data_IF_248643565996
#
_entry.id   IF_248643565996
#
_cell.length_a   1.000
_cell.length_b   1.000
_cell.length_c   1.000
_cell.angle_alpha   90.00
_cell.angle_beta   90.00
_cell.angle_gamma   90.00
#
_symmetry.space_group_name_H-M   'P 1'
#
loop_
_entity.id
_entity.type
_entity.pdbx_description
1 polymer ?
#
# COMPACT_ATOMS: atom_id res chain seq x y z
N UNK A 1 -4.67 0.98 16.17
CA UNK A 1 -6.19 1.48 15.84
C UNK A 1 -7.11 1.54 13.99
N UNK A 2 -6.28 0.13 13.24
CA UNK A 2 -6.10 0.03 12.23
C UNK A 2 -7.36 -0.42 11.52
N UNK A 3 -7.57 -1.97 12.38
CA UNK A 3 -8.73 -2.70 11.62
C UNK A 3 -10.02 -2.26 11.49
N UNK A 4 -10.75 -1.06 11.79
CA UNK A 4 -11.91 -0.12 11.74
C UNK A 4 -12.08 0.17 10.34
N UNK A 5 -10.97 0.70 10.11
CA UNK A 5 -10.83 1.68 8.93
C UNK A 5 -10.87 1.15 7.15
N UNK A 6 -10.86 -0.13 7.18
CA UNK A 6 -11.30 -1.12 6.16
C UNK A 6 -12.62 -1.32 6.20
N UNK A 7 -13.30 -1.41 7.17
CA UNK A 7 -14.82 -2.02 7.15
C UNK A 7 -15.97 -0.63 6.53
N UNK A 8 -15.06 0.11 6.37
CA UNK A 8 -15.66 1.34 4.95
C UNK A 8 -15.55 1.45 4.37
N UNK A 9 -14.41 0.61 3.73
CA UNK A 9 -14.24 0.33 2.27
C UNK A 9 -15.02 -0.65 1.90
N UNK A 10 -16.08 -0.75 0.04
CA UNK A 10 -16.35 -1.61 -0.17
C UNK A 10 -15.81 -3.34 -0.80
N UNK A 11 -14.43 -2.77 -0.85
CA UNK A 11 -13.55 -3.84 -0.51
C UNK A 11 -12.38 -3.97 0.42
N UNK A 12 -11.70 -5.19 0.36
CA UNK A 12 -11.50 -5.85 1.99
C UNK A 12 -9.95 -5.06 1.65
N UNK A 13 -9.18 -4.97 3.08
CA UNK A 13 -7.78 -3.99 3.15
C UNK A 13 -6.78 -5.03 1.97
N UNK A 14 -6.91 -6.41 1.52
CA UNK A 14 -5.63 -7.25 1.01
C UNK A 14 -6.34 -6.88 -0.69
N UNK A 15 -7.37 -6.78 -1.41
CA UNK A 15 -7.90 -6.10 -2.45
C UNK A 15 -7.46 -4.20 -2.44
N UNK A 16 -7.09 -3.65 -1.45
CA UNK A 16 -7.07 -2.62 -1.80
C UNK A 16 -5.39 -2.48 -1.98
N UNK A 17 -4.65 -3.23 -1.18
CA UNK A 17 -3.05 -3.50 -1.08
C UNK A 17 -2.56 -4.14 -2.47
N UNK A 18 -3.46 -5.04 -3.18
CA UNK A 18 -3.28 -5.50 -4.26
C UNK A 18 -3.59 -4.65 -5.23
N UNK A 19 -4.02 -3.40 -5.22
CA UNK A 19 -4.31 -2.30 -6.17
C UNK A 19 -3.37 -1.70 -5.82
N UNK A 20 -3.39 -0.90 -5.23
CA UNK A 20 -2.02 0.11 -5.11
C UNK A 20 -0.62 -0.39 -5.27
N UNK A 21 -0.41 -1.73 -4.78
CA UNK A 21 0.78 -2.31 -5.33
C UNK A 21 1.09 -2.32 -6.63
N UNK A 22 0.21 -2.94 -7.38
CA UNK A 22 0.06 -2.98 -8.49
C UNK A 22 -0.15 -1.85 -9.61
N UNK A 23 -0.37 -0.44 -8.91
CA UNK A 23 -0.92 0.62 -9.56
C UNK A 23 0.86 1.15 -9.54
N UNK A 24 1.44 1.26 -8.05
CA UNK A 24 2.95 1.50 -7.82
C UNK A 24 3.68 1.09 -8.78
N UNK A 25 3.66 -0.12 -9.74
CA UNK A 25 4.37 -1.25 -10.67
C UNK A 25 4.36 -0.46 -11.34
N UNK A 26 3.47 -0.33 -12.13
CA UNK A 26 2.30 0.35 -13.19
C UNK A 26 2.93 1.67 -14.02
N UNK A 27 3.35 2.45 -12.34
CA UNK A 27 3.99 4.02 -12.91
C UNK A 27 5.29 3.87 -12.58
N UNK A 28 5.67 2.65 -12.44
CA UNK A 28 7.63 2.51 -12.62
C UNK A 28 7.91 2.39 -13.99
N UNK A 29 7.17 1.93 -14.62
CA UNK A 29 7.23 1.41 -15.77
C UNK A 29 7.03 2.31 -16.75
N UNK A 30 5.70 3.53 -16.37
CA UNK A 30 5.45 4.31 -17.47
C UNK A 30 5.77 5.84 -17.33
N UNK A 31 6.25 6.31 -15.39
CA UNK A 31 6.85 7.63 -15.70
C UNK A 31 8.00 7.98 -15.52
N UNK A 32 8.72 8.85 -16.94
CA UNK A 32 9.90 8.70 -17.19
C UNK A 32 10.44 10.28 -16.61
N UNK A 33 9.80 11.23 -16.17
CA UNK A 33 10.19 12.56 -15.78
C UNK A 33 10.74 12.54 -14.33
N UNK A 34 11.48 13.19 -13.63
CA UNK A 34 12.09 13.07 -12.22
C UNK A 34 11.27 13.92 -11.31
N UNK A 35 10.46 14.96 -11.71
CA UNK A 35 9.55 15.24 -10.80
C UNK A 35 8.11 14.18 -10.21
N UNK A 36 7.69 13.27 -11.57
CA UNK A 36 6.73 12.13 -11.53
C UNK A 36 7.20 11.39 -10.73
N UNK A 37 8.68 10.98 -11.31
CA UNK A 37 10.04 10.35 -10.41
C UNK A 37 9.69 10.24 -8.59
N UNK A 38 9.84 11.32 -7.99
CA UNK A 38 10.12 11.49 -6.60
C UNK A 38 8.61 11.42 -6.27
N UNK A 39 7.47 12.01 -6.65
CA UNK A 39 6.14 11.92 -6.31
C UNK A 39 5.75 10.29 -6.47
N UNK A 40 6.20 9.68 -7.00
CA UNK A 40 6.16 7.75 -7.13
C UNK A 40 6.65 7.17 -6.23
N UNK A 41 7.94 7.74 -5.41
CA UNK A 41 9.01 7.57 -4.66
C UNK A 41 7.79 7.53 -2.91
N UNK A 42 7.49 8.97 -3.01
CA UNK A 42 6.44 9.20 -1.69
C UNK A 42 5.46 8.43 -1.73
N UNK A 43 4.46 8.17 -3.11
CA UNK A 43 3.67 7.30 -2.88
C UNK A 43 3.84 5.50 -2.52
N UNK A 44 5.19 5.20 -2.70
CA UNK A 44 5.20 4.02 -2.89
C UNK A 44 5.65 3.74 -0.98
N UNK A 45 6.32 5.02 -0.76
CA UNK A 45 6.40 4.71 0.66
C UNK A 45 5.26 4.88 1.88
N UNK A 46 4.16 5.87 1.27
CA UNK A 46 3.20 5.19 2.20
C UNK A 46 2.06 4.17 1.89
N UNK A 47 2.03 3.35 0.20
CA UNK A 47 1.71 1.98 0.35
C UNK A 47 1.98 1.49 1.66
N UNK A 48 3.51 1.72 1.48
CA UNK A 48 3.91 0.54 2.84
C UNK A 48 3.62 0.99 4.46
N UNK A 49 3.94 2.35 4.55
CA UNK A 49 3.48 2.53 5.56
C UNK A 49 1.82 1.61 6.12
N UNK A 50 0.52 2.17 4.58
CA UNK A 50 -0.69 1.70 5.40
C UNK A 50 -0.84 0.24 5.19
N UNK A 51 -0.35 -0.22 4.73
CA UNK A 51 -0.35 -1.87 4.37
C UNK A 51 1.05 -2.78 4.95
N UNK A 52 1.87 -2.36 5.38
CA UNK A 52 3.37 -2.88 5.87
C UNK A 52 3.10 -3.34 7.74
N UNK A 53 2.12 -3.22 8.25
CA UNK A 53 2.19 -2.87 9.43
C UNK A 53 1.43 -3.95 10.05
N UNK A 54 1.00 -5.03 9.12
CA UNK A 54 0.59 -6.63 9.44
C UNK A 54 1.19 -7.63 9.57
N UNK A 55 2.70 -7.58 9.95
CA UNK A 55 3.30 -9.06 10.42
C UNK A 55 4.33 -8.61 11.63
N UNK A 56 3.12 -8.61 12.30
CA UNK A 56 3.15 -8.86 13.91
C UNK A 56 2.18 -9.45 14.95
N UNK A 57 0.69 -9.86 14.64
CA UNK A 57 -0.19 -10.28 15.61
C UNK A 57 -0.67 -11.57 15.65
N UNK A 58 0.12 -12.49 14.34
CA UNK A 58 -0.54 -13.79 14.24
C UNK A 58 0.77 -14.78 14.63
N UNK A 59 2.21 -14.00 14.72
CA UNK A 59 3.25 -14.82 15.32
C UNK A 59 4.05 -14.86 16.67
N UNK A 60 2.45 -14.47 17.55
CA UNK A 60 3.15 -14.07 18.59
C UNK A 60 1.88 -14.82 19.92
N UNK A 61 1.00 -15.24 19.01
CA UNK A 61 0.34 -16.25 19.37
C UNK A 61 -0.05 -17.74 19.15
N UNK A 62 1.92 -18.13 19.13
CA UNK A 62 1.55 -19.57 18.97
C UNK A 62 2.61 -20.05 19.90
#
# INVERSE_FOLDING_TARGET
>A
HGEPIWRRFKRPRDQQQWYYETLAEAFTDSLTDERSRNLLDTFKAEVDRVFGYQIQSEAIMR
#
